data_IF_856825878039
#
_entry.id   IF_856825878039
#
_cell.length_a   1.000
_cell.length_b   1.000
_cell.length_c   1.000
_cell.angle_alpha   90.00
_cell.angle_beta   90.00
_cell.angle_gamma   90.00
#
_symmetry.space_group_name_H-M   'P 1'
#
loop_
_entity.id
_entity.type
_entity.pdbx_description
1 polymer ?
#
# COMPACT_ATOMS: atom_id res chain seq x y z
N UNK A 1 20.60 5.61 13.18
CA UNK A 1 19.15 5.77 12.09
C UNK A 1 18.78 5.32 11.11
N UNK A 2 18.75 4.40 10.53
CA UNK A 2 19.05 3.60 8.41
C UNK A 2 18.19 4.58 7.92
N UNK A 3 16.76 4.56 8.43
CA UNK A 3 15.87 5.42 7.59
C UNK A 3 15.20 6.17 9.06
N UNK A 4 14.37 7.33 8.19
CA UNK A 4 13.19 7.93 9.00
C UNK A 4 12.12 8.41 7.17
N UNK A 5 11.15 7.51 7.27
CA UNK A 5 10.47 8.34 6.45
C UNK A 5 8.77 8.47 6.76
N UNK A 6 8.33 9.70 6.62
CA UNK A 6 7.06 9.75 6.90
C UNK A 6 5.69 10.12 5.35
N UNK A 7 4.38 9.58 5.45
CA UNK A 7 3.92 10.44 4.63
C UNK A 7 2.37 9.27 4.20
N UNK A 8 1.65 9.04 3.39
CA UNK A 8 0.31 8.62 3.35
C UNK A 8 0.83 7.22 2.45
N UNK A 9 -0.22 6.54 3.17
CA UNK A 9 -0.19 5.12 2.68
C UNK A 9 -1.67 5.26 1.84
N UNK A 10 -2.13 4.21 1.06
CA UNK A 10 -3.37 3.90 0.53
C UNK A 10 -3.54 2.19 -0.02
N UNK A 11 -4.16 1.43 0.29
CA UNK A 11 -4.80 0.09 0.02
C UNK A 11 -6.18 0.14 -0.69
N UNK A 12 -6.05 -0.81 -1.69
CA UNK A 12 -7.06 -1.00 -2.74
C UNK A 12 -7.21 -2.36 -2.66
N UNK A 13 -8.00 -2.98 -2.00
CA UNK A 13 -7.86 -4.55 -2.76
C UNK A 13 -9.08 -5.37 -3.35
N UNK A 14 -9.30 -6.43 -2.96
CA UNK A 14 -10.66 -6.84 -3.58
C UNK A 14 -11.37 -7.97 -3.04
N UNK A 15 -11.12 -6.94 -1.47
CA UNK A 15 -12.36 -7.70 -0.11
C UNK A 15 -13.74 -6.54 -0.60
N UNK A 16 -14.63 -6.82 0.39
CA UNK A 16 -15.61 -5.76 0.52
C UNK A 16 -15.33 -5.00 1.40
N UNK A 17 -15.67 -4.06 1.77
CA UNK A 17 -15.93 -2.55 2.62
C UNK A 17 -16.85 -3.21 3.66
N UNK A 18 -16.21 -3.76 4.91
CA UNK A 18 -14.81 -3.45 5.57
C UNK A 18 -14.21 -4.27 5.31
N UNK A 19 -12.85 -4.28 4.51
CA UNK A 19 -11.91 -5.21 4.63
C UNK A 19 -11.71 -6.21 6.01
N UNK A 20 -11.77 -7.58 5.86
CA UNK A 20 -11.88 -7.96 7.07
C UNK A 20 -10.17 -8.13 7.64
N UNK A 21 -9.32 -8.10 6.53
CA UNK A 21 -7.63 -8.47 6.96
C UNK A 21 -7.50 -6.89 7.93
N UNK A 22 -7.93 -6.33 7.81
CA UNK A 22 -7.64 -4.70 8.68
C UNK A 22 -7.72 -5.27 10.33
N UNK A 23 -9.05 -5.65 10.39
CA UNK A 23 -8.81 -6.76 12.24
C UNK A 23 -8.45 -8.40 12.18
N UNK A 24 -7.71 -8.89 11.20
CA UNK A 24 -6.71 -10.11 11.36
C UNK A 24 -7.66 -11.14 11.31
N UNK A 25 -8.87 -10.94 10.44
CA UNK A 25 -9.93 -11.67 9.58
C UNK A 25 -9.23 -12.39 8.46
N UNK A 26 -9.67 -13.57 7.81
CA UNK A 26 -9.23 -14.41 7.07
C UNK A 26 -10.13 -13.38 5.77
N UNK A 27 -9.83 -12.91 4.11
CA UNK A 27 -9.87 -11.93 3.58
C UNK A 27 -11.29 -13.05 3.06
N UNK A 28 -11.99 -12.24 1.67
CA UNK A 28 -13.30 -12.17 1.89
C UNK A 28 -12.93 -12.75 0.38
N UNK A 29 -13.46 -14.73 0.15
CA UNK A 29 -13.20 -15.42 -0.39
C UNK A 29 -12.01 -16.65 -0.75
N UNK A 30 -11.42 -16.14 0.64
CA UNK A 30 -10.24 -16.97 1.03
C UNK A 30 -8.87 -16.41 0.90
N UNK A 31 -9.30 -15.24 -0.59
CA UNK A 31 -7.66 -14.73 -0.67
C UNK A 31 -7.62 -13.20 -0.88
N UNK A 32 -6.77 -12.64 -0.94
CA UNK A 32 -6.85 -10.94 -1.48
C UNK A 32 -5.80 -10.84 -2.57
N UNK A 33 -6.39 -9.75 -3.32
CA UNK A 33 -5.47 -9.64 -4.88
C UNK A 33 -5.71 -7.93 -4.12
N UNK A 34 -4.50 -7.16 -4.06
CA UNK A 34 -4.35 -5.75 -3.56
C UNK A 34 -3.34 -4.73 -3.95
N UNK A 35 -3.51 -4.27 -4.39
CA UNK A 35 -2.22 -2.43 -3.94
C UNK A 35 -2.29 -1.57 -3.02
N UNK A 36 -0.87 -1.82 -2.79
CA UNK A 36 -0.10 -0.78 -1.52
C UNK A 36 0.15 0.14 -2.01
N UNK A 37 0.05 1.55 -2.00
CA UNK A 37 1.15 2.83 -2.47
C UNK A 37 1.53 3.19 -1.04
N UNK A 38 2.83 4.15 -1.13
CA UNK A 38 3.31 4.23 0.22
C UNK A 38 3.85 5.84 -0.70
N UNK A 39 3.05 7.07 -0.08
CA UNK A 39 3.70 8.14 -0.98
C UNK A 39 4.33 8.44 0.25
N UNK A 40 6.12 8.68 -0.27
CA UNK A 40 6.71 9.85 0.98
C UNK A 40 6.88 11.27 0.82
N UNK A 41 6.12 12.03 1.89
CA UNK A 41 5.81 13.20 1.83
C UNK A 41 7.02 13.87 2.26
N UNK A 42 7.95 13.71 3.15
CA UNK A 42 9.73 13.53 4.13
C UNK A 42 9.90 12.64 4.36
N UNK A 43 11.71 12.39 3.86
CA UNK A 43 11.92 11.41 4.10
C UNK A 43 13.99 10.81 3.43
N UNK A 44 14.26 10.16 4.25
CA UNK A 44 15.73 9.58 4.08
C UNK A 44 15.51 8.24 4.39
N UNK A 45 16.98 7.56 3.36
CA UNK A 45 17.41 6.48 3.70
C UNK A 45 19.10 5.91 3.36
N UNK A 46 19.57 6.00 4.44
CA UNK A 46 21.18 6.00 4.37
C UNK A 46 21.74 7.81 3.80
N UNK A 47 21.40 8.65 4.36
CA UNK A 47 21.09 9.99 4.22
C UNK A 47 21.08 10.43 2.73
N UNK A 48 19.83 9.59 1.73
CA UNK A 48 18.93 9.23 0.52
C UNK A 48 18.12 10.34 0.86
N UNK A 49 17.41 11.35 -0.10
CA UNK A 49 16.63 11.76 0.21
C UNK A 49 15.32 11.13 -1.01
N UNK A 50 14.19 10.82 -0.31
CA UNK A 50 13.65 10.07 -1.14
C UNK A 50 11.57 11.05 -0.81
N UNK A 51 12.01 12.45 -0.63
CA UNK A 51 11.11 12.52 -0.57
C UNK A 51 10.06 13.20 -1.93
N UNK A 52 9.02 13.07 -2.10
CA UNK A 52 8.04 13.27 -3.06
C UNK A 52 7.85 12.23 -3.83
N UNK A 53 8.43 10.36 -3.68
CA UNK A 53 8.35 9.66 -4.61
C UNK A 53 7.41 8.86 -3.28
N UNK A 54 6.65 7.80 -4.36
CA UNK A 54 6.32 6.49 -4.27
C UNK A 54 6.71 5.00 -4.50
N UNK A 55 6.66 4.23 -3.91
CA UNK A 55 6.61 3.48 -3.77
C UNK A 55 5.28 2.16 -3.59
N UNK A 56 5.12 1.44 -4.12
CA UNK A 56 3.93 0.76 -4.39
C UNK A 56 4.28 -0.63 -4.45
N UNK A 57 2.90 -1.95 -3.91
CA UNK A 57 3.11 -3.32 -4.19
C UNK A 57 1.99 -3.87 -4.92
N UNK A 58 1.65 -4.67 -6.06
CA UNK A 58 0.82 -5.30 -6.12
C UNK A 58 1.11 -6.44 -5.43
N UNK A 59 -0.16 -7.25 -4.88
CA UNK A 59 0.24 -8.50 -4.07
C UNK A 59 -0.73 -9.45 -4.42
N UNK A 60 -0.76 -10.76 -3.99
CA UNK A 60 -1.68 -11.82 -4.21
C UNK A 60 -1.15 -12.37 -2.74
N UNK A 61 -2.07 -12.18 -1.77
CA UNK A 61 -2.19 -12.48 -0.17
C UNK A 61 -3.27 -14.13 -0.44
N UNK A 62 -2.36 -15.18 -0.11
CA UNK A 62 -2.98 -16.72 -0.54
C UNK A 62 -4.21 -17.23 0.80
N UNK A 63 -4.53 -16.24 1.64
CA UNK A 63 -5.10 -16.24 3.06
C UNK A 63 -5.52 -15.46 4.31
N UNK A 64 -5.21 -15.92 5.24
CA UNK A 64 -4.89 -14.60 6.47
C UNK A 64 -3.79 -14.03 6.33
N UNK A 65 -3.94 -12.67 6.18
CA UNK A 65 -2.47 -11.37 5.83
C UNK A 65 -1.51 -12.05 6.94
N UNK A 66 -1.87 -12.36 7.99
CA UNK A 66 -0.88 -12.42 9.17
C UNK A 66 -0.12 -13.64 9.23
N UNK A 67 -0.17 -14.95 7.87
CA UNK A 67 0.30 -16.10 7.80
C UNK A 67 1.88 -15.95 6.61
N UNK A 68 1.46 -14.28 5.64
CA UNK A 68 2.52 -14.39 4.92
C UNK A 68 2.30 -15.08 3.82
N UNK A 69 3.61 -15.40 3.29
CA UNK A 69 3.82 -16.11 1.96
C UNK A 69 3.00 -15.38 0.40
N UNK A 70 2.96 -13.96 0.81
CA UNK A 70 2.76 -12.86 0.02
C UNK A 70 3.37 -12.41 -1.23
N UNK A 71 2.67 -13.04 -2.75
CA UNK A 71 3.57 -13.00 -4.16
C UNK A 71 3.71 -11.65 -4.37
N UNK A 72 4.84 -10.53 -4.46
CA UNK A 72 4.48 -9.13 -4.40
C UNK A 72 5.20 -8.78 -5.74
N UNK A 73 4.93 -8.10 -6.63
CA UNK A 73 5.15 -6.93 -7.66
C UNK A 73 5.55 -5.65 -7.00
N UNK A 74 6.52 -5.38 -7.27
CA UNK A 74 7.18 -3.64 -6.63
C UNK A 74 7.29 -2.52 -7.92
N UNK A 75 6.67 -1.74 -7.00
CA UNK A 75 6.79 -0.58 -8.74
C UNK A 75 7.79 0.67 -7.64
N UNK A 76 8.39 1.38 -8.19
CA UNK A 76 9.21 2.44 -7.48
C UNK A 76 8.97 3.20 -8.90
N UNK A 77 8.57 4.07 -8.30
CA UNK A 77 8.44 6.10 -9.17
C UNK A 77 9.42 6.03 -10.13
N UNK A 78 9.12 6.50 -11.33
CA UNK A 78 9.74 6.40 -12.56
C UNK A 78 10.63 7.87 -12.24
N UNK A 79 10.59 8.89 -11.49
CA UNK A 79 11.17 10.00 -11.51
C UNK A 79 12.14 9.88 -10.08
N UNK A 80 12.52 8.38 -9.43
CA UNK A 80 13.23 8.48 -8.83
C UNK A 80 14.94 7.83 -9.55
N UNK A 81 16.08 8.35 -8.73
CA UNK A 81 17.27 8.44 -9.24
C UNK A 81 17.88 7.10 -8.90
N UNK A 82 18.76 6.39 -9.70
CA UNK A 82 18.48 5.17 -9.36
C UNK A 82 19.14 4.61 -7.71
N UNK A 83 20.01 5.76 -7.31
CA UNK A 83 20.02 5.51 -5.57
C UNK A 83 19.14 5.81 -5.13
N UNK A 84 17.80 6.66 -4.60
CA UNK A 84 17.19 6.79 -4.54
C UNK A 84 15.97 5.18 -4.93
N UNK A 85 15.75 4.91 -5.88
CA UNK A 85 15.49 3.37 -6.17
C UNK A 85 15.97 2.88 -5.12
N UNK A 86 17.28 2.38 -5.21
CA UNK A 86 18.56 1.15 -4.42
C UNK A 86 18.01 1.78 -3.41
N UNK A 87 17.83 3.27 -2.78
CA UNK A 87 17.42 2.90 -0.85
C UNK A 87 16.45 2.78 -0.81
N UNK A 88 15.11 2.95 -1.40
CA UNK A 88 13.62 2.80 -1.25
C UNK A 88 13.28 1.19 -0.75
N UNK A 89 14.27 0.43 -2.39
CA UNK A 89 14.35 -1.09 -2.29
C UNK A 89 14.63 -1.64 -1.06
N UNK A 90 16.20 -0.99 -0.34
CA UNK A 90 16.53 -1.52 0.48
C UNK A 90 15.75 -1.52 1.55
N UNK A 91 15.34 -0.57 2.06
CA UNK A 91 14.41 -0.07 3.32
C UNK A 91 13.39 -0.96 2.94
N UNK A 92 12.32 -0.82 1.92
CA UNK A 92 11.30 -2.14 1.85
C UNK A 92 11.53 -3.32 2.07
N UNK A 93 12.36 -3.82 1.32
CA UNK A 93 13.06 -5.21 1.60
C UNK A 93 13.60 -5.54 3.11
N UNK A 94 13.34 -5.09 4.32
CA UNK A 94 13.45 -5.25 5.26
C UNK A 94 14.60 -5.03 5.97
N UNK A 95 15.90 -5.24 5.17
CA UNK A 95 17.13 -5.39 5.48
C UNK A 95 17.65 -4.06 6.49
N UNK A 96 16.88 -3.00 6.86
CA UNK A 96 17.62 -2.05 7.64
C UNK A 96 16.71 -1.74 8.63
N UNK A 97 15.76 -2.85 8.88
CA UNK A 97 15.01 -3.03 10.80
C UNK A 97 13.88 -2.09 10.38
N UNK A 98 13.32 -2.11 12.20
CA UNK A 98 11.83 -1.11 11.58
C UNK A 98 10.77 -1.85 11.34
N UNK A 99 9.71 -1.03 11.44
CA UNK A 99 8.67 -1.94 10.88
C UNK A 99 8.49 -2.16 9.75
N UNK A 100 9.32 -1.47 8.50
CA UNK A 100 9.61 -2.74 7.28
C UNK A 100 9.97 -3.79 7.48
N UNK A 101 11.03 -4.20 8.20
CA UNK A 101 11.35 -5.60 8.70
C UNK A 101 10.05 -6.35 8.79
N UNK A 102 9.08 -5.91 9.38
CA UNK A 102 8.05 -6.64 9.94
C UNK A 102 7.16 -6.62 8.99
N UNK A 103 6.93 -5.72 7.90
CA UNK A 103 6.44 -5.95 6.86
C UNK A 103 6.98 -6.84 5.60
N UNK A 104 8.55 -6.42 5.66
CA UNK A 104 9.16 -7.67 4.51
C UNK A 104 8.32 -9.76 5.14
N UNK A 105 8.46 -9.52 6.78
CA UNK A 105 8.26 -10.94 6.65
C UNK A 105 7.20 -11.49 6.22
N UNK A 106 6.16 -10.81 5.46
CA UNK A 106 5.16 -11.10 5.07
C UNK A 106 5.12 -11.83 3.98
N UNK A 107 6.25 -11.22 3.15
CA UNK A 107 6.36 -12.08 1.36
C UNK A 107 7.23 -13.24 1.80
N UNK A 108 6.25 -13.80 0.93
CA UNK A 108 6.75 -15.23 0.22
C UNK A 108 7.44 -14.87 -0.68
N UNK A 109 7.42 -14.45 -1.77
CA UNK A 109 8.53 -14.25 -2.92
C UNK A 109 8.43 -12.67 -3.66
N UNK A 110 8.70 -12.60 -3.99
CA UNK A 110 9.04 -11.09 -4.83
C UNK A 110 8.97 -11.61 -6.33
N UNK A 111 8.20 -11.46 -6.83
CA UNK A 111 8.25 -11.64 -8.57
C UNK A 111 8.75 -10.39 -9.37
N UNK A 112 9.03 -9.19 -9.09
CA UNK A 112 9.54 -8.48 -9.90
C UNK A 112 9.72 -7.34 -9.00
N UNK A 113 10.84 -6.06 -9.52
CA UNK A 113 10.75 -4.63 -9.18
C UNK A 113 10.60 -4.18 -10.26
N UNK A 114 9.97 -3.01 -10.67
CA UNK A 114 10.05 -2.21 -11.89
C UNK A 114 9.74 -0.77 -11.96
N UNK A 115 10.13 0.19 -12.46
CA UNK A 115 9.66 1.52 -12.14
C UNK A 115 8.49 1.63 -13.61
N UNK A 116 7.79 2.80 -12.92
CA UNK A 116 6.02 2.64 -12.88
C UNK A 116 6.18 4.50 -13.21
N UNK A 117 5.87 5.10 -13.81
CA UNK A 117 4.72 6.61 -13.66
C UNK A 117 3.78 6.17 -12.64
N UNK A 118 4.07 6.55 -10.98
CA UNK A 118 2.65 6.64 -9.92
C UNK A 118 2.25 8.10 -10.16
N UNK A 119 0.98 7.93 -10.18
CA UNK A 119 0.01 9.32 -9.70
C UNK A 119 -0.53 9.08 -8.22
N UNK A 120 -0.43 9.56 -7.06
CA UNK A 120 -0.69 9.13 -6.10
C UNK A 120 -1.45 10.27 -5.43
N UNK A 121 -2.82 10.98 -5.98
CA UNK A 121 -3.53 12.27 -5.66
C UNK A 121 -4.63 11.52 -4.82
N UNK A 122 -4.56 11.44 -3.29
CA UNK A 122 -5.55 11.16 -2.49
C UNK A 122 -5.42 11.63 -1.23
N UNK A 123 -6.31 12.28 -1.01
CA UNK A 123 -6.49 13.43 0.44
C UNK A 123 -7.57 12.81 1.43
N UNK A 124 -7.99 12.42 2.42
CA UNK A 124 -9.05 11.44 3.71
C UNK A 124 -9.72 10.78 2.77
N UNK A 125 -9.02 9.76 2.58
CA UNK A 125 -9.69 9.05 1.74
C UNK A 125 -10.43 9.02 0.03
N UNK A 126 -10.54 9.84 0.03
CA UNK A 126 -10.61 10.73 -1.69
C UNK A 126 -9.61 10.96 -2.78
N UNK A 127 -9.64 10.47 -3.66
CA UNK A 127 -9.00 10.67 -4.91
C UNK A 127 -8.65 9.73 -6.36
N UNK A 128 -7.76 9.44 -6.44
CA UNK A 128 -6.74 8.42 -7.80
C UNK A 128 -5.25 7.90 -7.19
N UNK A 129 -5.64 6.94 -7.75
CA UNK A 129 -3.98 6.17 -7.89
C UNK A 129 -4.14 5.50 -9.15
N UNK A 130 -2.94 5.78 -9.81
CA UNK A 130 -2.59 4.74 -10.76
C UNK A 130 -1.03 4.77 -10.69
N UNK A 131 -0.72 3.48 -11.46
CA UNK A 131 0.42 3.02 -11.75
C UNK A 131 0.67 2.34 -13.19
N UNK A 132 1.05 3.32 -13.87
CA UNK A 132 1.38 3.00 -15.56
C UNK A 132 0.20 2.72 -15.77
N UNK A 133 -0.09 1.35 -16.56
CA UNK A 133 -1.21 0.93 -17.26
C UNK A 133 -1.84 -0.88 -16.19
N UNK A 134 -0.97 -0.73 -14.81
CA UNK A 134 -0.71 -1.92 -14.13
C UNK A 134 -2.02 -2.17 -12.84
N UNK A 135 -2.40 -0.36 -12.66
CA UNK A 135 -2.94 -0.16 -11.45
C UNK A 135 -3.84 1.33 -11.91
N UNK A 136 -5.15 0.97 -11.80
CA UNK A 136 -6.00 2.31 -11.89
C UNK A 136 -7.04 2.24 -10.88
N UNK A 137 -7.25 3.57 -10.07
CA UNK A 137 -8.03 3.20 -8.85
C UNK A 137 -8.58 4.52 -8.14
N UNK A 138 -10.12 5.15 -8.31
CA UNK A 138 -10.59 5.85 -7.77
C UNK A 138 -11.57 5.39 -6.36
N UNK A 139 -11.29 6.91 -5.70
CA UNK A 139 -11.38 6.68 -4.37
C UNK A 139 -12.18 7.78 -3.64
N UNK A 140 -13.26 6.82 -2.71
CA UNK A 140 -14.38 7.62 -2.02
C UNK A 140 -14.66 7.56 -0.60
N UNK A 141 -14.42 8.13 0.53
CA UNK A 141 -14.54 8.27 1.87
C UNK A 141 -16.21 7.70 1.94
N UNK A 142 -16.16 7.14 3.05
CA UNK A 142 -17.07 6.92 3.90
C UNK A 142 -17.21 7.76 4.56
N UNK A 143 -18.65 8.73 4.40
CA UNK A 143 -18.71 9.46 5.82
C UNK A 143 -19.84 8.95 6.87
N UNK A 144 -19.18 9.65 8.20
CA UNK A 144 -19.85 9.16 9.56
C UNK A 144 -21.10 10.62 9.33
N UNK A 145 -22.18 10.78 10.61
CA UNK A 145 -23.42 11.27 10.72
C UNK A 145 -22.72 12.90 10.70
N UNK A 146 -21.55 13.19 11.07
CA UNK A 146 -20.96 14.59 11.01
C UNK A 146 -20.48 15.16 9.88
N UNK A 147 -20.38 14.25 8.56
CA UNK A 147 -20.17 14.45 7.47
C UNK A 147 -18.64 14.33 7.26
N UNK A 148 -18.10 14.05 8.71
CA UNK A 148 -16.37 13.49 8.32
C UNK A 148 -15.93 12.23 7.94
N UNK A 149 -15.05 11.66 7.33
CA UNK A 149 -14.44 10.58 7.07
C UNK A 149 -14.52 9.39 8.02
N UNK A 150 -15.53 8.52 7.77
CA UNK A 150 -15.32 7.17 9.20
C UNK A 150 -13.54 6.69 9.23
N UNK A 151 -13.29 6.86 10.32
CA UNK A 151 -11.99 6.28 10.70
C UNK A 151 -11.35 4.96 11.54
N UNK A 152 -10.71 4.11 11.00
CA UNK A 152 -10.27 3.37 12.17
C UNK A 152 -9.05 3.28 12.65
N UNK A 153 -9.20 2.96 13.93
CA UNK A 153 -7.70 3.36 15.20
C UNK A 153 -7.52 2.00 15.76
N UNK A 154 -5.97 1.47 15.91
CA UNK A 154 -6.00 0.23 16.61
C UNK A 154 -6.10 -1.16 15.84
N UNK A 155 -5.76 -0.71 14.65
CA UNK A 155 -5.95 -1.69 13.64
C UNK A 155 -4.84 -2.53 14.07
N UNK A 156 -4.52 -3.88 13.46
CA UNK A 156 -3.67 -4.90 13.42
C UNK A 156 -2.59 -4.29 12.24
N UNK A 157 -2.60 -3.38 11.64
CA UNK A 157 -1.93 -2.56 10.57
C UNK A 157 -1.87 -1.18 11.04
N UNK A 158 -1.90 -0.78 12.06
CA UNK A 158 -1.57 0.78 12.39
C UNK A 158 -0.13 1.03 12.88
N UNK A 159 0.76 0.20 13.05
CA UNK A 159 2.04 0.25 13.06
C UNK A 159 2.97 0.14 12.00
N UNK A 160 1.97 0.14 10.44
CA UNK A 160 2.63 0.06 9.11
C UNK A 160 1.18 0.93 8.29
N UNK A 161 0.63 0.85 8.66
CA UNK A 161 -0.37 2.30 8.22
C UNK A 161 -0.49 3.42 8.71
N UNK A 162 -0.38 3.85 9.94
CA UNK A 162 -0.86 4.68 11.03
C UNK A 162 -1.74 4.62 11.26
N UNK A 163 -2.41 4.97 11.98
CA UNK A 163 -3.78 5.55 12.80
C UNK A 163 -3.81 7.47 12.84
N UNK A 164 -5.40 7.99 12.34
CA UNK A 164 -6.34 7.00 11.97
C UNK A 164 -6.22 6.85 10.77
N UNK A 165 -6.82 5.64 10.04
CA UNK A 165 -7.24 5.23 9.08
C UNK A 165 -8.22 5.32 8.49
N UNK A 166 -8.52 6.53 6.85
CA UNK A 166 -9.77 6.69 6.71
C UNK A 166 -10.54 5.56 5.98
N UNK A 167 -11.78 4.98 6.24
CA UNK A 167 -13.12 3.76 5.55
C UNK A 167 -12.91 4.41 4.16
N UNK A 168 -12.48 3.73 3.25
CA UNK A 168 -13.27 4.08 1.85
C UNK A 168 -13.53 2.91 0.89
N UNK A 169 -13.57 3.17 -0.06
CA UNK A 169 -14.15 2.32 -1.12
C UNK A 169 -13.37 3.22 -2.63
N UNK A 170 -13.61 2.33 -3.37
CA UNK A 170 -12.70 2.42 -4.67
C UNK A 170 -14.05 1.95 -5.55
N UNK A 171 -14.56 3.06 -6.33
CA UNK A 171 -16.07 3.05 -7.53
C UNK A 171 -15.49 1.80 -8.27
N UNK A 172 -14.04 2.71 -8.51
CA UNK A 172 -13.54 1.76 -9.73
C UNK A 172 -12.00 1.61 -9.15
N UNK A 173 -11.87 -0.23 -9.43
CA UNK A 173 -10.46 -0.45 -9.09
C UNK A 173 -10.17 -2.13 -10.38
N UNK A 174 -9.51 -1.23 -10.76
CA UNK A 174 -8.74 -1.98 -12.12
C UNK A 174 -6.75 -2.48 -11.84
N UNK A 175 -6.52 -3.58 -11.81
CA UNK A 175 -5.31 -4.61 -11.61
C UNK A 175 -5.43 -5.44 -12.18
N UNK A 176 -3.67 -4.99 -13.79
CA UNK A 176 -3.00 -6.51 -14.11
C UNK A 176 -2.00 -6.34 -13.93
N UNK A 177 -1.40 -7.67 -13.59
CA UNK A 177 0.03 -8.44 -13.86
C UNK A 177 -0.15 -9.27 -13.73
N UNK A 178 0.45 -9.84 -14.96
CA UNK A 178 0.91 -11.15 -15.47
C UNK A 178 1.54 -12.27 -14.69
N UNK A 179 2.91 -11.60 -13.78
CA UNK A 179 3.50 -12.02 -13.38
C UNK A 179 2.88 -13.06 -11.85
N UNK A 180 1.85 -12.08 -10.91
CA UNK A 180 1.28 -12.60 -10.19
C UNK A 180 -0.15 -13.39 -10.34
N UNK A 181 -0.49 -13.15 -11.83
CA UNK A 181 -1.34 -13.88 -12.65
C UNK A 181 -2.73 -12.99 -12.11
N UNK A 182 -3.04 -11.73 -11.55
CA UNK A 182 -3.77 -11.13 -11.43
C UNK A 182 -4.40 -10.16 -12.62
N UNK A 183 -5.58 -10.34 -12.73
CA UNK A 183 -6.30 -9.60 -13.52
C UNK A 183 -7.72 -9.10 -12.80
N UNK A 184 -7.83 -8.00 -12.59
CA UNK A 184 -9.09 -7.26 -11.72
C UNK A 184 -9.44 -6.23 -12.04
N UNK A 185 -10.90 -6.22 -12.26
CA UNK A 185 -11.60 -4.87 -12.79
C UNK A 185 -13.05 -4.66 -12.08
N UNK A 186 -12.93 -4.15 -10.63
CA UNK A 186 -13.98 -4.92 -9.82
C UNK A 186 -15.02 -2.85 -9.55
N UNK A 187 -15.88 -2.87 -8.87
CA UNK A 187 -16.33 -1.97 -8.60
C UNK A 187 -16.77 -1.44 -7.02
N UNK A 188 -16.65 -0.89 -6.13
CA UNK A 188 -16.91 -0.23 -5.04
C UNK A 188 -16.76 -1.43 -3.50
N UNK A 189 -15.28 -1.82 -4.25
CA UNK A 189 -14.48 -2.54 -3.23
C UNK A 189 -13.96 -1.89 -2.12
N UNK A 190 -12.98 -2.55 -1.09
CA UNK A 190 -12.51 -1.67 -0.07
C UNK A 190 -11.56 -1.18 -0.52
N UNK A 191 -11.03 0.38 0.17
CA UNK A 191 -10.03 1.19 -0.09
C UNK A 191 -9.74 1.90 1.00
N UNK A 192 -8.50 1.88 1.96
CA UNK A 192 -8.20 2.77 2.76
C UNK A 192 -6.83 3.44 3.03
N UNK A 193 -7.05 4.52 3.14
CA UNK A 193 -6.14 5.38 3.38
C UNK A 193 -5.23 5.55 4.72
N UNK A 194 -4.56 6.05 5.17
CA UNK A 194 -3.65 6.03 6.46
C UNK A 194 -2.37 7.24 6.36
N UNK A 195 -1.88 7.69 7.50
CA UNK A 195 -0.31 8.17 7.22
C UNK A 195 0.63 6.87 7.64
N UNK A 196 1.83 7.16 7.84
CA UNK A 196 3.09 6.27 8.07
C UNK A 196 3.96 7.41 8.51
N UNK A 197 4.83 6.64 9.81
CA UNK A 197 5.68 6.83 10.05
C UNK A 197 6.61 5.77 10.12
N UNK A 198 7.68 5.67 9.40
CA UNK A 198 9.01 4.47 9.22
C UNK A 198 10.03 5.07 9.68
N UNK A 199 10.61 4.51 10.86
CA UNK A 199 11.89 4.98 11.82
C UNK A 199 12.68 3.50 11.76
N UNK A 200 14.04 3.25 11.40
CA UNK A 200 14.40 2.37 11.64
C UNK A 200 16.45 2.34 11.39
#
# INVERSE_FOLDING_TARGET
MAYRMQGSILEVCTCKVLCPCWIGEDPDGGTCDSTVAYHVDMGSVNDVDVSGLTLAVAVHIPGNVLKGNWRVMVFVDERATSQQEQALTQAFSGKLGGPLADFAQLFGEVVGVQRAPITFAVEQGKGHLQIGTSVDAELEPYLGTTGAPTTLHDTIFSTIAGAPAYVGKAPSFKMTNTGLGIDVDIQNHNAIQGSFLFEG
#
